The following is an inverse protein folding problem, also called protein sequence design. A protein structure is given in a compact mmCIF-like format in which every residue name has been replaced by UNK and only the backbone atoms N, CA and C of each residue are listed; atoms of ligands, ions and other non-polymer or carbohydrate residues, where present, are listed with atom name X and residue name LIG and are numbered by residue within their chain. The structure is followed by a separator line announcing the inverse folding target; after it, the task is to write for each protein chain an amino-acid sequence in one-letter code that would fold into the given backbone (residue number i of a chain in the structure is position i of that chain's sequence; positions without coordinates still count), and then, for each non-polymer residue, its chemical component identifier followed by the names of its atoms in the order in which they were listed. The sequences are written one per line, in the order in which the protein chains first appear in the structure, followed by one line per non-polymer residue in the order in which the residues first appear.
data_IF_941495932752
#
_entry.id   IF_941495932752
#
_cell.length_a   1.000
_cell.length_b   1.000
_cell.length_c   1.000
_cell.angle_alpha   90.00
_cell.angle_beta   90.00
_cell.angle_gamma   90.00
#
_symmetry.space_group_name_H-M   'P 1'
#
loop_
_entity.id
_entity.type
_entity.pdbx_description
1 polymer ?
#
# COMPACT_ATOMS: atom_id res chain seq x y z
N UNK A 1 26.45 31.22 44.17
CA UNK A 1 25.45 31.04 43.52
C UNK A 1 24.53 31.42 42.73
N UNK A 2 24.47 30.98 41.52
CA UNK A 2 23.39 31.77 40.18
C UNK A 2 22.36 31.52 40.53
N UNK A 3 21.50 32.76 41.08
CA UNK A 3 20.12 32.65 40.92
C UNK A 3 19.70 32.07 39.68
N UNK A 4 18.92 31.61 40.08
CA UNK A 4 18.02 30.86 38.78
C UNK A 4 17.17 31.86 38.86
N UNK A 5 16.88 33.36 37.72
CA UNK A 5 15.28 33.97 37.70
C UNK A 5 14.25 33.18 37.44
N UNK A 6 13.41 33.39 37.69
CA UNK A 6 11.79 32.15 37.40
C UNK A 6 11.67 34.26 36.76
N UNK A 7 11.39 33.49 34.92
CA UNK A 7 10.76 34.04 33.86
C UNK A 7 8.99 33.44 33.96
N UNK A 8 8.57 34.45 34.20
CA UNK A 8 7.09 34.07 33.84
C UNK A 8 6.39 34.35 32.76
N UNK A 9 6.07 33.83 31.68
CA UNK A 9 6.14 33.61 30.38
C UNK A 9 4.19 34.17 30.47
N UNK A 10 3.95 35.18 29.56
CA UNK A 10 2.43 35.21 29.66
C UNK A 10 1.98 33.79 29.10
N UNK A 11 0.48 33.83 29.13
CA UNK A 11 -0.06 32.64 28.62
C UNK A 11 0.10 32.29 27.17
N UNK A 12 0.08 33.73 25.85
CA UNK A 12 -0.08 33.73 24.24
C UNK A 12 1.55 33.08 24.08
N UNK A 13 2.51 33.58 25.28
CA UNK A 13 3.84 32.96 24.82
C UNK A 13 4.02 31.90 24.95
N UNK A 14 3.52 30.95 26.02
CA UNK A 14 3.54 29.54 26.40
C UNK A 14 2.97 28.95 25.34
N UNK A 15 1.49 29.61 24.76
CA UNK A 15 1.50 28.62 23.39
C UNK A 15 1.76 29.00 22.14
N UNK A 16 2.30 29.46 21.99
CA UNK A 16 3.36 30.18 20.58
C UNK A 16 4.72 29.30 20.89
N UNK A 17 5.19 29.10 21.97
CA UNK A 17 6.32 28.16 22.33
C UNK A 17 5.36 26.59 22.01
N UNK A 18 4.46 26.21 22.60
CA UNK A 18 4.05 25.42 22.00
C UNK A 18 3.92 24.73 20.86
N UNK A 19 2.95 25.81 20.06
CA UNK A 19 3.10 25.16 18.63
C UNK A 19 4.50 25.33 17.67
N UNK A 20 5.17 26.18 18.02
CA UNK A 20 6.89 26.04 17.64
C UNK A 20 7.27 24.67 17.89
N UNK A 21 7.06 23.83 19.26
CA UNK A 21 7.51 22.76 19.74
C UNK A 21 6.26 21.72 19.10
N UNK A 22 5.35 21.39 18.68
CA UNK A 22 4.81 20.90 17.64
C UNK A 22 4.97 20.89 16.53
N UNK A 23 5.11 22.14 15.99
CA UNK A 23 5.38 22.27 14.24
C UNK A 23 7.23 21.58 14.40
N UNK A 24 8.00 21.86 15.34
CA UNK A 24 9.69 21.05 15.40
C UNK A 24 9.20 19.57 15.12
N UNK A 25 7.97 18.92 15.93
CA UNK A 25 8.24 17.63 16.40
C UNK A 25 7.43 16.64 15.14
N UNK A 26 6.53 17.75 14.55
CA UNK A 26 5.93 17.00 13.12
C UNK A 26 7.08 16.88 12.29
N UNK A 27 7.38 18.15 12.22
CA UNK A 27 8.68 18.11 10.90
C UNK A 27 9.96 17.17 11.40
N UNK A 28 10.58 16.85 12.62
CA UNK A 28 11.11 15.85 13.01
C UNK A 28 11.01 14.56 13.24
N UNK A 29 9.41 14.32 12.92
CA UNK A 29 9.04 12.71 13.18
C UNK A 29 9.61 11.94 12.77
N UNK A 30 9.66 10.81 13.70
CA UNK A 30 10.54 9.69 13.03
C UNK A 30 9.83 8.81 12.12
N UNK A 31 10.36 8.43 10.76
CA UNK A 31 9.14 7.28 9.80
C UNK A 31 8.18 6.54 11.17
N UNK A 32 8.69 5.91 12.11
CA UNK A 32 7.57 5.06 13.09
C UNK A 32 6.81 5.47 13.52
N UNK A 33 6.56 6.89 13.62
CA UNK A 33 5.56 7.68 14.42
C UNK A 33 4.66 8.54 13.42
N UNK A 34 5.04 8.64 11.71
CA UNK A 34 4.37 9.25 11.01
C UNK A 34 2.81 9.10 10.97
N UNK A 35 1.55 9.58 10.79
CA UNK A 35 0.40 9.09 10.86
C UNK A 35 0.46 8.83 9.00
N UNK A 36 -0.31 7.76 8.80
CA UNK A 36 -0.63 7.45 6.99
C UNK A 36 -0.75 8.73 5.98
N UNK A 37 -1.68 10.05 6.68
CA UNK A 37 -1.68 11.19 6.36
C UNK A 37 -0.86 12.01 5.71
N UNK A 38 0.16 11.97 7.02
CA UNK A 38 1.66 12.58 7.00
C UNK A 38 2.46 12.31 6.13
N UNK A 39 2.56 11.34 5.54
CA UNK A 39 3.32 10.54 4.74
C UNK A 39 3.39 11.23 3.18
N UNK A 40 3.85 12.28 2.96
CA UNK A 40 3.68 12.41 1.13
C UNK A 40 3.89 10.85 0.62
N UNK A 41 5.10 10.12 1.00
CA UNK A 41 5.61 9.02 -0.36
C UNK A 41 4.22 8.13 0.02
N UNK A 42 3.70 8.03 1.37
CA UNK A 42 2.12 6.83 1.27
C UNK A 42 1.29 7.56 0.27
N UNK A 43 1.02 8.88 0.51
CA UNK A 43 0.25 9.40 -0.59
C UNK A 43 0.10 9.16 -1.56
N UNK A 44 1.43 9.52 -2.27
CA UNK A 44 1.69 9.15 -3.57
C UNK A 44 1.89 7.79 -3.98
N UNK A 45 2.09 6.73 -3.02
CA UNK A 45 1.80 5.43 -3.52
C UNK A 45 0.17 5.13 -3.22
N UNK A 46 -0.72 5.75 -2.58
CA UNK A 46 -2.27 5.75 -2.59
C UNK A 46 -2.87 6.38 -3.87
N UNK A 47 -2.20 7.15 -4.15
CA UNK A 47 -2.75 7.54 -5.92
C UNK A 47 -2.27 6.68 -7.01
N UNK A 48 -0.94 5.83 -6.92
CA UNK A 48 -0.98 5.26 -7.80
C UNK A 48 -1.41 3.86 -7.59
N UNK A 49 -2.27 3.52 -6.60
CA UNK A 49 -3.13 2.69 -6.31
C UNK A 49 -4.38 2.72 -6.89
N UNK A 50 -4.79 4.07 -6.77
CA UNK A 50 -5.63 4.24 -6.97
C UNK A 50 -6.02 4.09 -8.63
N UNK A 51 -4.68 4.47 -9.57
CA UNK A 51 -4.94 4.35 -10.69
C UNK A 51 -4.70 3.02 -11.67
N UNK A 52 -4.20 2.15 -10.44
CA UNK A 52 -3.69 0.45 -10.73
C UNK A 52 -4.70 -0.05 -10.66
N UNK A 53 -6.02 0.03 -9.40
CA UNK A 53 -6.91 -0.44 -9.34
C UNK A 53 -7.87 -0.12 -10.51
N UNK A 54 -8.30 1.15 -10.71
CA UNK A 54 -9.06 1.61 -12.06
C UNK A 54 -8.95 0.81 -13.27
N UNK A 55 -7.48 0.89 -13.64
CA UNK A 55 -6.82 -0.25 -14.96
C UNK A 55 -7.26 -1.99 -14.25
N UNK A 56 -7.31 -2.20 -13.20
CA UNK A 56 -7.67 -3.89 -13.10
C UNK A 56 -9.05 -3.96 -12.89
N UNK A 57 -10.03 -2.74 -12.59
CA UNK A 57 -10.89 -2.97 -12.28
C UNK A 57 -11.63 -3.71 -10.52
N UNK A 58 -10.42 -3.46 -10.13
CA UNK A 58 -10.31 -3.74 -8.40
C UNK A 58 -11.76 -3.09 -7.63
N UNK A 59 -12.13 -4.22 -6.82
CA UNK A 59 -13.38 -3.79 -5.87
C UNK A 59 -12.69 -3.22 -4.71
N UNK A 60 -13.30 -1.96 -4.20
CA UNK A 60 -12.93 -1.42 -2.90
C UNK A 60 -14.09 -1.58 -1.86
N UNK A 61 -14.95 -2.12 -2.08
CA UNK A 61 -16.21 -2.47 -1.00
C UNK A 61 -16.43 -4.00 -0.82
N UNK A 62 -17.18 -3.96 0.22
CA UNK A 62 -17.61 -5.50 0.75
C UNK A 62 -17.96 -6.64 -0.25
N UNK A 63 -17.59 -7.47 -0.14
CA UNK A 63 -17.67 -8.67 -0.95
C UNK A 63 -18.89 -8.54 -1.54
N UNK A 64 -19.12 -8.96 -2.61
CA UNK A 64 -20.48 -8.69 -3.85
C UNK A 64 -20.55 -10.86 -3.64
N UNK A 65 -21.43 -11.18 -2.60
CA UNK A 65 -22.19 -12.34 -2.60
C UNK A 65 -23.19 -13.17 -4.01
N UNK A 66 -22.51 -13.27 -4.19
CA UNK A 66 -22.92 -14.26 -5.85
C UNK A 66 -23.41 -15.75 -5.80
N UNK A 67 -24.55 -15.93 -6.56
CA UNK A 67 -25.03 -17.31 -6.18
C UNK A 67 -23.83 -17.85 -7.88
N UNK A 68 -23.47 -19.21 -7.20
CA UNK A 68 -22.59 -19.44 -7.82
C UNK A 68 -23.23 -21.46 -7.59
N UNK A 69 -22.72 -21.68 -9.23
CA UNK A 69 -23.54 -22.68 -9.59
C UNK A 69 -22.23 -23.81 -9.11
N UNK A 70 -22.07 -24.61 -8.40
CA UNK A 70 -21.34 -26.35 -8.78
C UNK A 70 -21.68 -26.95 -9.03
N UNK A 71 -20.29 -27.86 -9.45
CA UNK A 71 -20.35 -28.85 -10.49
C UNK A 71 -21.33 -29.93 -10.32
N UNK A 72 -21.60 -30.61 -8.95
CA UNK A 72 -22.88 -31.09 -8.61
C UNK A 72 -24.20 -30.34 -8.96
N UNK A 73 -24.33 -29.14 -9.23
CA UNK A 73 -25.84 -28.45 -9.45
C UNK A 73 -25.97 -27.53 -8.21
N UNK A 74 -25.57 -27.82 -7.06
CA UNK A 74 -25.76 -26.51 -5.72
C UNK A 74 -25.53 -25.26 -6.67
N UNK A 75 -26.32 -24.65 -6.17
CA UNK A 75 -26.63 -23.28 -6.01
C UNK A 75 -26.03 -22.65 -4.42
N UNK A 76 -24.67 -22.18 -4.52
CA UNK A 76 -24.52 -21.75 -3.36
C UNK A 76 -23.89 -20.46 -3.20
N UNK A 77 -24.21 -19.59 -2.41
CA UNK A 77 -23.77 -18.27 -2.64
C UNK A 77 -22.38 -17.61 -1.69
N UNK A 78 -21.27 -17.24 -2.95
CA UNK A 78 -19.75 -17.52 -2.35
C UNK A 78 -20.04 -15.64 -2.32
N UNK A 79 -19.12 -15.25 -1.97
CA UNK A 79 -18.46 -13.81 -1.96
C UNK A 79 -17.42 -14.05 -2.94
N UNK A 80 -17.74 -13.28 -4.25
CA UNK A 80 -17.27 -12.91 -5.30
C UNK A 80 -16.49 -11.34 -5.16
N UNK A 81 -15.37 -11.21 -5.41
CA UNK A 81 -14.96 -9.50 -5.32
C UNK A 81 -15.50 -8.87 -4.38
N UNK A 82 -13.96 -8.42 -3.41
CA UNK A 82 -14.40 -7.26 -2.38
C UNK A 82 -13.26 -6.94 -1.80
N UNK A 83 -13.05 -5.84 -1.28
CA UNK A 83 -12.06 -5.50 -0.26
C UNK A 83 -10.49 -5.02 -1.11
N UNK A 84 -10.80 -5.71 -2.50
CA UNK A 84 -9.30 -5.53 -3.15
C UNK A 84 -8.63 -4.63 -2.99
N UNK A 85 -9.08 -3.56 -3.64
CA UNK A 85 -8.25 -2.02 -3.18
C UNK A 85 -7.62 -1.92 -1.58
N UNK A 86 -8.73 -2.40 -0.80
CA UNK A 86 -8.40 -2.05 0.70
C UNK A 86 -6.98 -2.93 0.96
N UNK A 87 -7.31 -4.45 1.12
CA UNK A 87 -5.77 -5.23 1.17
C UNK A 87 -4.92 -4.93 0.29
N UNK A 88 -4.91 -4.69 -1.05
CA UNK A 88 -3.62 -3.79 -1.67
C UNK A 88 -3.51 -2.86 -0.87
N UNK A 89 -4.15 -1.97 -0.44
CA UNK A 89 -3.96 -0.94 0.43
C UNK A 89 -3.09 -0.70 1.44
N UNK A 90 -3.64 -1.66 2.56
CA UNK A 90 -3.16 -2.40 3.84
C UNK A 90 -1.67 -2.70 3.19
N UNK A 91 -1.11 -3.80 2.70
CA UNK A 91 0.05 -4.39 2.23
C UNK A 91 1.23 -3.31 2.06
N UNK A 92 0.21 -2.21 0.91
CA UNK A 92 0.95 -0.91 0.46
C UNK A 92 1.41 0.22 1.52
N UNK A 93 0.57 0.10 2.53
CA UNK A 93 0.97 1.05 3.93
C UNK A 93 2.07 0.16 4.78
N UNK A 94 2.16 -1.12 4.72
CA UNK A 94 3.06 -2.48 5.86
C UNK A 94 4.60 -2.35 4.72
N UNK A 95 4.05 -2.44 3.93
CA UNK A 95 5.38 -3.04 3.08
C UNK A 95 6.37 -1.55 2.95
N UNK A 96 7.73 -1.99 2.69
CA UNK A 96 8.70 -1.03 2.68
C UNK A 96 9.21 -1.89 1.15
N UNK A 97 8.86 -0.52 -0.08
CA UNK A 97 9.43 -1.00 -1.07
C UNK A 97 10.65 -1.37 -1.47
N UNK A 98 11.28 -0.67 -1.11
CA UNK A 98 12.83 -1.11 -0.58
C UNK A 98 12.99 -2.33 -0.25
N UNK A 99 12.52 -3.03 0.48
CA UNK A 99 12.80 -4.58 0.73
C UNK A 99 12.15 -5.27 0.01
N UNK A 100 11.23 -4.98 -0.83
CA UNK A 100 10.34 -5.42 -1.67
C UNK A 100 10.90 -5.87 -2.94
N UNK A 101 11.23 -4.89 -3.42
CA UNK A 101 12.08 -5.17 -4.79
C UNK A 101 13.58 -4.82 -4.48
N UNK A 102 14.63 -4.86 -4.82
CA UNK A 102 16.10 -4.09 -5.49
C UNK A 102 15.82 -4.44 -6.86
N UNK A 103 15.58 -3.24 -7.22
CA UNK A 103 16.20 -3.75 -9.00
C UNK A 103 17.81 -3.87 -8.74
N UNK A 104 18.09 -4.76 -9.45
CA UNK A 104 19.73 -5.55 -9.98
C UNK A 104 20.19 -4.68 -10.17
N UNK A 105 21.95 -4.76 -10.71
CA UNK A 105 22.58 -3.44 -11.25
C UNK A 105 21.83 -3.07 -12.76
N UNK A 106 21.47 -1.72 -12.79
CA UNK A 106 21.05 -1.18 -13.71
C UNK A 106 19.91 -0.85 -13.86
N UNK A 107 18.73 -1.87 -13.10
CA UNK A 107 17.08 -1.67 -13.27
C UNK A 107 17.07 -0.35 -12.17
N UNK A 108 16.47 0.47 -12.63
CA UNK A 108 15.31 1.81 -11.92
C UNK A 108 14.19 1.25 -10.94
N UNK A 109 14.00 0.90 -10.28
CA UNK A 109 12.36 0.77 -9.19
C UNK A 109 12.12 1.64 -9.55
N UNK A 110 10.53 1.63 -10.33
CA UNK A 110 9.80 2.44 -9.94
C UNK A 110 8.32 1.62 -9.08
N UNK A 111 8.26 3.12 -7.76
CA UNK A 111 7.11 2.61 -7.53
C UNK A 111 5.89 1.65 -8.01
N UNK A 112 5.69 2.68 -9.32
CA UNK A 112 4.10 1.79 -10.24
C UNK A 112 4.25 0.35 -10.13
N UNK A 113 5.20 0.15 -10.28
CA UNK A 113 5.75 -1.26 -10.74
C UNK A 113 5.41 -2.20 -9.76
N UNK A 114 6.04 -1.52 -7.89
CA UNK A 114 5.76 -2.80 -7.42
C UNK A 114 3.95 -2.43 -6.58
N UNK A 115 3.32 -1.45 -6.87
CA UNK A 115 2.04 -1.26 -6.71
C UNK A 115 1.04 -1.92 -7.39
N UNK A 116 1.93 -2.01 -9.08
CA UNK A 116 1.31 -3.26 -9.89
C UNK A 116 1.38 -4.71 -9.59
N UNK A 117 2.17 -5.02 -9.14
CA UNK A 117 2.54 -6.35 -8.91
C UNK A 117 1.70 -6.73 -7.84
N UNK A 118 1.09 -5.67 -6.51
CA UNK A 118 0.48 -6.48 -5.67
C UNK A 118 -0.40 -6.39 -5.67
N UNK A 119 -1.07 -4.97 -6.50
CA UNK A 119 -2.98 -5.04 -7.31
C UNK A 119 -2.62 -7.16 -7.39
N UNK A 120 -1.75 -6.76 -8.83
CA UNK A 120 -2.12 -8.23 -9.50
C UNK A 120 -1.95 -9.78 -7.96
N UNK A 121 -1.19 -9.92 -7.41
CA UNK A 121 -0.96 -10.66 -6.51
C UNK A 121 -1.97 -10.76 -5.50
N UNK A 122 -2.59 -9.78 -5.22
CA UNK A 122 -4.11 -9.61 -4.49
C UNK A 122 -5.64 -10.44 -5.30
N UNK A 123 -5.60 -9.90 -6.94
CA UNK A 123 -6.34 -10.39 -7.68
C UNK A 123 -6.56 -11.80 -7.28
N UNK A 124 -4.78 -12.45 -7.93
CA UNK A 124 -4.40 -13.74 -8.29
C UNK A 124 -4.88 -14.85 -6.88
N UNK A 125 -4.81 -13.84 -5.31
CA UNK A 125 -5.70 -14.72 -4.17
C UNK A 125 -6.89 -14.73 -4.01
N UNK A 126 -7.41 -14.20 -4.22
CA UNK A 126 -9.23 -13.98 -4.73
C UNK A 126 -10.24 -15.05 -5.77
N UNK A 127 -9.09 -15.17 -6.89
CA UNK A 127 -9.39 -16.08 -7.96
C UNK A 127 -8.55 -17.00 -8.54
N UNK A 128 -7.86 -17.65 -7.48
CA UNK A 128 -6.96 -18.78 -8.15
C UNK A 128 -7.57 -19.49 -9.64
N UNK A 129 -8.51 -19.03 -9.75
CA UNK A 129 -8.91 -20.01 -11.25
C UNK A 129 -9.12 -19.18 -11.95
N UNK A 130 -8.92 -18.11 -12.21
CA UNK A 130 -8.40 -16.91 -12.95
C UNK A 130 -6.77 -17.29 -13.92
N UNK A 131 -6.72 -18.02 -15.05
CA UNK A 131 -5.71 -18.02 -15.73
C UNK A 131 -4.45 -17.21 -15.56
N UNK A 132 -3.26 -17.84 -16.27
CA UNK A 132 -2.15 -17.04 -16.20
C UNK A 132 -2.67 -15.57 -16.56
N UNK A 133 -1.50 -14.94 -15.89
CA UNK A 133 -1.86 -13.26 -15.65
C UNK A 133 -1.07 -13.08 -16.79
N UNK A 134 -2.18 -12.24 -17.69
CA UNK A 134 -1.75 -11.77 -19.07
C UNK A 134 -0.73 -10.21 -18.94
N UNK A 135 0.35 -10.51 -18.99
CA UNK A 135 1.74 -9.38 -19.02
C UNK A 135 1.54 -8.66 -20.71
N UNK A 136 0.65 -9.38 -21.42
CA UNK A 136 0.71 -8.84 -22.66
C UNK A 136 -0.24 -7.38 -22.71
N UNK A 137 -1.00 -7.01 -21.81
CA UNK A 137 -1.40 -5.77 -21.63
C UNK A 137 -0.59 -4.61 -21.71
N UNK A 138 -1.05 -3.34 -22.30
CA UNK A 138 -0.40 -2.31 -22.57
C UNK A 138 -0.21 -1.17 -21.25
N UNK A 139 -1.10 -1.76 -20.15
CA UNK A 139 -0.78 -0.82 -19.06
C UNK A 139 0.32 -1.83 -18.44
N UNK A 140 0.49 -3.08 -18.36
CA UNK A 140 1.53 -3.99 -17.15
C UNK A 140 2.69 -3.44 -18.35
N UNK A 141 2.86 -3.61 -19.67
CA UNK A 141 4.31 -3.41 -20.54
C UNK A 141 4.86 -2.26 -19.86
N UNK A 142 4.12 -0.57 -20.35
CA UNK A 142 4.40 0.33 -20.24
C UNK A 142 4.86 0.51 -18.52
N UNK A 143 4.41 0.23 -17.42
CA UNK A 143 4.53 0.10 -16.38
C UNK A 143 6.02 -1.18 -16.09
N UNK A 144 6.17 -1.81 -17.03
CA UNK A 144 7.49 -2.63 -16.75
C UNK A 144 7.58 -3.72 -15.76
N UNK A 145 5.81 -4.49 -15.87
CA UNK A 145 5.78 -5.77 -14.97
C UNK A 145 6.36 -7.07 -15.50
N UNK A 146 7.38 -7.55 -15.60
CA UNK A 146 7.32 -8.71 -16.08
C UNK A 146 6.99 -10.06 -15.02
N UNK A 147 7.12 -11.28 -15.73
CA UNK A 147 6.88 -12.42 -14.82
C UNK A 147 8.00 -12.38 -13.82
N UNK A 148 9.13 -12.28 -14.16
CA UNK A 148 9.91 -12.48 -12.93
C UNK A 148 9.82 -11.53 -12.25
N UNK A 149 9.40 -10.68 -11.96
CA UNK A 149 9.39 -9.27 -11.29
C UNK A 149 8.27 -9.71 -10.28
N UNK A 150 7.04 -9.49 -10.97
CA UNK A 150 6.26 -10.26 -10.33
C UNK A 150 6.39 -11.76 -9.62
N UNK A 151 7.04 -12.33 -9.87
CA UNK A 151 7.21 -13.40 -8.91
C UNK A 151 8.23 -13.70 -7.47
N UNK A 152 9.32 -12.71 -7.86
CA UNK A 152 10.12 -11.97 -6.95
C UNK A 152 9.27 -11.38 -6.02
N UNK A 153 8.18 -10.14 -6.05
CA UNK A 153 7.58 -9.52 -5.41
C UNK A 153 6.27 -10.91 -4.67
N UNK A 154 5.53 -11.70 -5.00
CA UNK A 154 4.59 -12.50 -4.76
C UNK A 154 5.16 -13.04 -3.17
N UNK A 155 6.73 -13.80 -3.92
CA UNK A 155 7.04 -14.49 -2.73
C UNK A 155 7.76 -14.14 -1.46
N UNK A 156 8.07 -13.16 -1.68
CA UNK A 156 8.07 -11.82 -0.58
C UNK A 156 7.01 -11.20 0.31
N UNK A 157 6.08 -11.04 -0.59
CA UNK A 157 4.67 -11.05 0.20
C UNK A 157 4.06 -12.74 0.75
N UNK A 158 4.28 -13.15 0.58
CA UNK A 158 3.74 -15.11 0.99
C UNK A 158 5.10 -15.02 1.98
N UNK A 159 6.33 -14.74 1.84
CA UNK A 159 7.57 -15.15 3.26
C UNK A 159 6.76 -14.18 4.16
N UNK A 160 6.12 -12.86 4.28
CA UNK A 160 6.25 -11.96 5.51
C UNK A 160 4.85 -12.06 5.67
N UNK A 161 3.60 -12.86 5.29
CA UNK A 161 2.35 -13.23 5.72
C UNK A 161 2.81 -14.51 6.32
N UNK A 162 3.41 -15.29 6.62
CA UNK A 162 3.64 -16.69 7.15
C UNK A 162 4.81 -16.09 8.43
N UNK A 163 5.25 -14.96 8.54
CA UNK A 163 5.91 -14.78 9.58
C UNK A 163 5.39 -13.84 10.94
#
# INVERSE_FOLDING_TARGET
MKKRKHIFLDDNAKVDKLERKIKKYNRYKSHSEKTPEEDFRLQEKLAMLSVVASNFMMTGHSPTMVLTKREEGDEVMMPVGGGQKDRAREIICQADFRKLYRGGKGRKTDPLMIVTAICMYVMRKDNPRRGDIRYSNDFIRNVGVTKEIYQHISQKLDVNQNS
#
